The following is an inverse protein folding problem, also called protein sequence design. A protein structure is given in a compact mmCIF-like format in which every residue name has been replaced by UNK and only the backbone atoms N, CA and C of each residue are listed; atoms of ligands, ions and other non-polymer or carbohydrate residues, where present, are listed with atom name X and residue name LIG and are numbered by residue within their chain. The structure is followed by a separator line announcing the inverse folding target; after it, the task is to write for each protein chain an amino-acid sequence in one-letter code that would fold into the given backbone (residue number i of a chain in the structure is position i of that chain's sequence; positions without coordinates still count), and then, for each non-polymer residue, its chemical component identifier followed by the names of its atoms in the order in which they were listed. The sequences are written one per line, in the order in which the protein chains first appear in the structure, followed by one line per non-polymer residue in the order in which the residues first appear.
data_IF_622783092979
#
_entry.id   IF_622783092979
#
_cell.length_a   1.000
_cell.length_b   1.000
_cell.length_c   1.000
_cell.angle_alpha   90.00
_cell.angle_beta   90.00
_cell.angle_gamma   90.00
#
_symmetry.space_group_name_H-M   'P 1'
#
loop_
_entity.id
_entity.type
_entity.pdbx_description
1 polymer ?
#
# COMPACT_ATOMS: atom_id res chain seq x y z
N UNK A 1 28.14 -4.77 -40.09
CA UNK A 1 27.02 -4.38 -39.88
C UNK A 1 26.00 -5.37 -38.78
N UNK A 2 27.37 -6.06 -37.86
CA UNK A 2 27.06 -7.17 -36.83
C UNK A 2 27.10 -6.98 -35.47
N UNK A 3 27.35 -6.10 -35.06
CA UNK A 3 27.48 -5.41 -34.04
C UNK A 3 26.60 -4.42 -33.13
N UNK A 4 25.96 -3.83 -34.02
CA UNK A 4 25.01 -3.19 -33.49
C UNK A 4 23.69 -3.64 -33.08
N UNK A 5 23.11 -5.20 -33.68
CA UNK A 5 22.03 -5.99 -32.60
C UNK A 5 22.30 -6.23 -31.31
N UNK A 6 23.18 -6.52 -30.73
CA UNK A 6 23.31 -6.86 -29.12
C UNK A 6 23.49 -6.12 -28.70
N UNK A 7 24.21 -4.80 -28.42
CA UNK A 7 23.76 -3.17 -28.00
C UNK A 7 22.46 -3.00 -27.62
N UNK A 8 21.50 -2.64 -28.94
CA UNK A 8 20.07 -2.42 -28.69
C UNK A 8 19.31 -3.27 -27.65
N UNK A 9 19.50 -4.56 -28.01
CA UNK A 9 19.02 -5.32 -26.24
C UNK A 9 19.43 -5.24 -25.89
N UNK A 10 20.68 -5.22 -25.33
CA UNK A 10 21.08 -4.72 -23.73
C UNK A 10 20.41 -3.19 -23.25
N UNK A 11 21.00 -2.56 -24.31
CA UNK A 11 19.78 -0.79 -23.90
C UNK A 11 18.33 -1.37 -23.64
N UNK A 12 17.82 -2.40 -24.50
CA UNK A 12 16.05 -2.42 -23.89
C UNK A 12 15.88 -3.33 -23.03
N UNK A 13 16.94 -4.61 -22.74
CA UNK A 13 17.10 -5.37 -21.18
C UNK A 13 17.43 -4.35 -20.26
N UNK A 14 18.28 -3.24 -20.25
CA UNK A 14 18.38 -2.22 -19.18
C UNK A 14 17.19 -1.39 -19.11
N UNK A 15 16.78 -0.91 -20.08
CA UNK A 15 15.55 -0.07 -19.98
C UNK A 15 13.97 -0.67 -19.27
N UNK A 16 14.28 -2.24 -19.60
CA UNK A 16 13.61 -3.35 -19.14
C UNK A 16 13.34 -3.14 -17.41
N UNK A 17 14.84 -3.25 -17.13
CA UNK A 17 15.48 -3.80 -16.02
C UNK A 17 15.47 -2.43 -15.07
N UNK A 18 15.12 -1.33 -15.38
CA UNK A 18 15.03 -0.07 -14.69
C UNK A 18 13.92 0.30 -14.63
N UNK A 19 12.87 -0.08 -14.56
CA UNK A 19 11.41 0.06 -13.77
C UNK A 19 11.63 -1.35 -12.63
N UNK A 20 11.86 -0.80 -11.73
CA UNK A 20 11.65 -1.20 -10.59
C UNK A 20 11.25 0.28 -10.04
N UNK A 21 9.78 -0.18 -10.20
CA UNK A 21 8.80 0.49 -9.26
C UNK A 21 9.30 0.88 -7.94
N UNK A 22 10.19 1.82 -7.91
CA UNK A 22 10.02 2.74 -6.35
C UNK A 22 8.43 2.94 -6.33
N UNK A 23 7.88 2.25 -5.36
CA UNK A 23 6.35 2.93 -4.85
C UNK A 23 7.16 4.45 -4.64
N UNK A 24 7.08 5.24 -5.17
CA UNK A 24 6.55 7.26 -4.71
C UNK A 24 5.63 6.89 -4.22
N UNK A 25 5.67 7.97 -2.89
CA UNK A 25 4.40 7.89 -1.56
C UNK A 25 3.47 8.14 -2.46
N UNK A 26 2.02 8.17 -1.93
CA UNK A 26 1.06 8.76 -2.70
C UNK A 26 1.05 9.96 -2.55
N UNK A 27 0.78 10.32 -4.06
CA UNK A 27 0.65 11.99 -4.36
C UNK A 27 -0.24 12.98 -3.72
N UNK A 28 -0.24 13.93 -3.95
CA UNK A 28 -1.28 14.94 -2.89
C UNK A 28 -2.52 14.20 -3.60
N UNK A 29 -3.46 14.24 -2.63
CA UNK A 29 -4.88 13.51 -2.81
C UNK A 29 -5.63 13.97 -3.59
N UNK A 30 -6.06 13.37 -4.61
CA UNK A 30 -7.23 13.78 -5.86
C UNK A 30 -8.68 13.86 -5.26
N UNK A 31 -9.47 14.54 -5.10
CA UNK A 31 -10.94 14.41 -4.42
C UNK A 31 -11.69 13.36 -5.01
N UNK A 32 -12.46 13.67 -4.64
CA UNK A 32 -13.74 12.12 -5.09
C UNK A 32 -13.93 12.67 -6.43
N UNK A 33 -14.30 12.22 -7.06
CA UNK A 33 -14.80 11.82 -8.35
C UNK A 33 -16.34 12.06 -8.45
N UNK A 34 -16.22 13.46 -8.44
CA UNK A 34 -18.34 13.81 -8.69
C UNK A 34 -18.90 13.35 -9.94
N UNK A 35 -18.38 12.88 -11.01
CA UNK A 35 -18.90 12.47 -12.16
C UNK A 35 -19.47 10.80 -12.21
N UNK A 36 -19.44 9.91 -11.07
CA UNK A 36 -19.70 8.81 -10.47
C UNK A 36 -21.04 8.89 -9.80
N UNK A 37 -21.96 8.46 -10.29
CA UNK A 37 -23.56 8.78 -9.53
C UNK A 37 -23.80 7.89 -8.60
N UNK A 38 -23.82 7.82 -7.45
CA UNK A 38 -24.15 6.60 -6.29
C UNK A 38 -22.96 6.01 -5.77
N UNK A 39 -23.22 5.22 -5.01
CA UNK A 39 -22.23 4.69 -3.99
C UNK A 39 -20.50 4.67 -4.58
N UNK A 40 -19.76 4.83 -4.14
CA UNK A 40 -18.05 4.60 -4.29
C UNK A 40 -17.43 3.76 -3.44
N UNK A 41 -16.54 2.82 -4.64
CA UNK A 41 -16.13 1.69 -3.44
C UNK A 41 -14.51 2.67 -3.34
N UNK A 42 -13.31 2.44 -2.29
CA UNK A 42 -12.28 2.66 -1.84
C UNK A 42 -11.68 1.56 -1.82
N UNK A 43 -10.29 1.36 -1.45
CA UNK A 43 -9.53 0.49 -0.58
C UNK A 43 -8.08 1.22 0.08
N UNK A 44 -7.68 0.84 1.06
CA UNK A 44 -6.31 0.96 1.63
C UNK A 44 -5.46 -0.65 1.41
N UNK A 45 -4.68 -0.53 0.75
CA UNK A 45 -3.54 -1.61 0.63
C UNK A 45 -2.41 -1.65 1.03
N UNK A 46 -2.45 -2.10 1.93
CA UNK A 46 -0.94 -2.05 2.71
C UNK A 46 -0.07 -3.57 2.76
N UNK A 47 1.12 -3.67 2.34
CA UNK A 47 1.94 -4.75 2.31
C UNK A 47 3.09 -4.31 2.81
N UNK A 48 3.90 -5.38 3.82
CA UNK A 48 5.20 -5.03 4.32
C UNK A 48 5.47 -6.10 4.15
N UNK A 49 6.81 -6.39 3.62
CA UNK A 49 7.84 -7.78 3.55
C UNK A 49 9.56 -7.15 4.28
N UNK A 50 9.41 -5.83 3.96
CA UNK A 50 10.42 -5.38 4.53
C UNK A 50 10.74 -5.07 5.86
N UNK A 51 11.33 -5.25 6.65
CA UNK A 51 11.18 -4.39 8.04
C UNK A 51 12.71 -4.22 8.58
N UNK A 52 12.94 -2.59 9.12
CA UNK A 52 14.30 -2.74 9.88
C UNK A 52 15.05 -3.14 11.34
N UNK A 53 14.02 -3.84 11.74
CA UNK A 53 14.57 -4.05 13.02
C UNK A 53 13.43 -5.27 13.28
N UNK A 54 13.35 -5.94 12.51
CA UNK A 54 12.63 -8.11 12.76
C UNK A 54 12.93 -8.35 11.77
N UNK A 55 12.27 -9.75 10.99
CA UNK A 55 12.86 -10.80 10.57
C UNK A 55 11.46 -10.28 9.35
N UNK A 56 12.51 -10.13 7.88
CA UNK A 56 11.32 -9.72 7.08
C UNK A 56 10.52 -10.92 6.81
N UNK A 57 9.83 -10.10 5.74
CA UNK A 57 8.68 -11.75 5.38
C UNK A 57 8.28 -11.42 3.58
N UNK A 58 8.67 -12.87 3.29
CA UNK A 58 8.89 -13.41 2.04
C UNK A 58 7.77 -12.17 0.93
N UNK A 59 6.60 -12.21 0.94
CA UNK A 59 5.56 -11.70 0.00
C UNK A 59 4.34 -11.01 0.40
N UNK A 60 4.34 -10.14 1.61
CA UNK A 60 3.83 -9.23 2.31
C UNK A 60 3.19 -8.27 1.21
N UNK A 61 4.46 -7.62 0.90
CA UNK A 61 4.06 -6.84 -0.27
C UNK A 61 3.63 -6.73 -1.62
N UNK A 62 4.00 -8.20 -2.30
CA UNK A 62 3.84 -8.99 -3.59
C UNK A 62 2.23 -8.84 -3.21
N UNK A 63 1.52 -9.94 -1.77
CA UNK A 63 0.34 -10.20 -2.06
C UNK A 63 -0.53 -8.96 -1.67
N UNK A 64 -0.02 -7.73 -1.35
CA UNK A 64 -0.87 -6.44 -1.39
C UNK A 64 -0.73 -5.86 -2.72
N UNK A 65 0.27 -6.15 -2.93
CA UNK A 65 0.36 -5.86 -5.09
C UNK A 65 -0.69 -6.51 -5.81
N UNK A 66 -0.94 -7.45 -5.54
CA UNK A 66 -2.05 -8.46 -6.32
C UNK A 66 -3.44 -8.20 -5.92
N UNK A 67 -3.67 -8.18 -4.37
CA UNK A 67 -4.72 -7.22 -3.93
C UNK A 67 -5.00 -6.14 -5.01
N UNK A 68 -4.37 -5.03 -5.17
CA UNK A 68 -4.50 -4.00 -5.68
C UNK A 68 -5.24 -3.80 -7.07
N UNK A 69 -4.34 -5.14 -7.80
CA UNK A 69 -4.35 -5.40 -9.52
C UNK A 69 -5.78 -6.07 -9.37
N UNK A 70 -6.37 -6.58 -8.15
CA UNK A 70 -7.24 -7.55 -8.80
C UNK A 70 -8.49 -6.19 -8.55
N UNK A 71 -8.66 -5.68 -7.32
CA UNK A 71 -9.45 -4.41 -7.15
C UNK A 71 -9.69 -3.93 -8.53
N UNK A 72 -8.79 -2.93 -9.37
CA UNK A 72 -8.43 -2.78 -10.40
C UNK A 72 -9.29 -3.59 -11.58
N UNK A 73 -9.25 -4.81 -11.49
CA UNK A 73 -9.48 -5.72 -12.27
C UNK A 73 -11.53 -5.78 -12.49
N UNK A 74 -11.73 -5.71 -13.56
CA UNK A 74 -13.50 -6.04 -13.38
C UNK A 74 -14.07 -6.90 -12.33
N UNK A 75 -13.81 -7.79 -12.45
CA UNK A 75 -13.93 -8.87 -11.16
C UNK A 75 -13.83 -8.69 -9.79
N UNK A 76 -12.92 -7.85 -9.72
CA UNK A 76 -12.64 -6.84 -8.42
C UNK A 76 -13.32 -5.22 -8.39
N UNK A 77 -14.32 -5.19 -8.99
CA UNK A 77 -15.01 -4.15 -9.19
C UNK A 77 -14.83 -2.44 -10.35
N UNK A 78 -13.71 -2.55 -10.78
CA UNK A 78 -13.41 -2.00 -11.41
C UNK A 78 -12.36 -0.25 -10.92
N UNK A 79 -11.73 -0.99 -9.37
CA UNK A 79 -11.07 0.88 -9.09
C UNK A 79 -10.76 1.38 -9.84
N UNK A 80 -11.11 2.21 -9.60
CA UNK A 80 -9.81 3.80 -10.42
C UNK A 80 -8.25 4.03 -9.25
N UNK A 81 -7.58 4.16 -9.97
CA UNK A 81 -6.48 4.13 -9.06
C UNK A 81 -6.71 4.95 -8.04
N UNK A 82 -7.43 6.11 -7.97
CA UNK A 82 -6.87 7.27 -7.19
C UNK A 82 -8.23 6.72 -6.15
N UNK A 83 -8.78 5.79 -6.49
CA UNK A 83 -9.89 5.22 -5.25
C UNK A 83 -8.92 3.92 -4.39
N UNK A 84 -7.50 3.54 -4.64
CA UNK A 84 -6.73 3.19 -3.64
C UNK A 84 -5.74 3.55 -3.12
N UNK A 85 -5.84 3.53 -2.08
CA UNK A 85 -4.56 3.88 -1.22
C UNK A 85 -3.75 3.03 -0.35
N UNK A 86 -2.30 2.67 -1.85
CA UNK A 86 -1.54 1.91 -1.51
C UNK A 86 -0.03 2.39 -0.58
N UNK A 87 0.52 1.51 0.12
CA UNK A 87 1.25 1.55 1.14
C UNK A 87 2.32 0.31 1.19
N UNK A 88 3.24 0.31 0.43
CA UNK A 88 4.48 -0.78 0.28
C UNK A 88 5.91 -0.79 1.11
N UNK A 89 6.17 -1.63 2.08
CA UNK A 89 7.22 -1.32 2.25
C UNK A 89 7.51 -0.22 3.27
N UNK A 90 8.85 0.41 2.89
CA UNK A 90 9.03 1.61 3.58
C UNK A 90 8.39 2.87 3.23
N UNK A 91 7.42 2.53 2.29
CA UNK A 91 6.61 3.83 2.70
C UNK A 91 5.12 3.52 3.66
N UNK A 92 5.16 2.03 4.08
CA UNK A 92 4.19 1.97 4.96
C UNK A 92 4.72 2.52 6.53
N UNK A 93 4.88 3.50 6.57
CA UNK A 93 5.64 4.21 8.07
C UNK A 93 4.62 5.56 8.81
N UNK A 94 4.26 5.41 9.44
CA UNK A 94 3.80 6.47 10.45
C UNK A 94 3.43 7.85 9.48
N UNK A 95 3.66 8.71 9.35
CA UNK A 95 3.98 9.69 8.18
C UNK A 95 2.80 9.47 7.37
N UNK A 96 2.94 8.13 6.66
CA UNK A 96 1.71 8.06 5.16
C UNK A 96 0.92 7.78 6.05
N UNK A 97 0.75 6.67 6.84
CA UNK A 97 -0.44 5.66 7.16
C UNK A 97 -1.35 6.85 8.25
N UNK A 98 -0.79 7.84 9.28
CA UNK A 98 -1.55 8.86 10.27
C UNK A 98 -1.88 9.91 9.22
N UNK A 99 -1.14 10.53 8.99
CA UNK A 99 -1.32 11.74 7.93
C UNK A 99 -2.21 11.91 6.93
N UNK A 100 -1.13 10.88 5.63
CA UNK A 100 -1.15 11.30 4.40
C UNK A 100 -2.52 10.28 3.64
N UNK A 101 -2.61 9.30 4.76
CA UNK A 101 -4.14 8.60 4.43
C UNK A 101 -5.84 8.98 4.92
N UNK A 102 -5.32 9.90 6.68
CA UNK A 102 -6.08 10.38 6.51
C UNK A 102 -6.68 11.78 5.91
N UNK A 103 -5.86 12.38 5.59
CA UNK A 103 -5.97 13.41 4.27
C UNK A 103 -6.55 13.17 3.11
N UNK A 104 -6.10 11.75 2.64
CA UNK A 104 -6.65 11.40 1.26
C UNK A 104 -8.49 10.69 1.50
N UNK A 105 -8.50 9.69 2.52
CA UNK A 105 -10.06 9.96 3.14
C UNK A 105 -10.31 11.00 3.20
N UNK A 106 -10.12 12.11 3.91
CA UNK A 106 -10.95 13.84 3.96
C UNK A 106 -11.50 14.00 2.50
N UNK A 107 -9.78 13.98 1.38
CA UNK A 107 -10.35 13.83 0.07
C UNK A 107 -11.74 13.44 -0.62
N UNK A 108 -11.46 12.50 -0.25
CA UNK A 108 -12.52 11.43 -0.93
C UNK A 108 -14.41 11.75 0.20
N UNK A 109 -14.46 12.11 0.61
CA UNK A 109 -15.33 12.93 1.32
C UNK A 109 -16.35 11.72 1.28
N UNK A 110 -16.30 10.39 2.03
CA UNK A 110 -17.11 9.37 2.38
C UNK A 110 -18.02 9.63 2.49
N UNK A 111 -19.17 9.32 1.71
CA UNK A 111 -21.02 9.50 1.98
C UNK A 111 -21.89 8.44 2.20
N UNK A 112 -22.70 8.50 3.27
CA UNK A 112 -23.74 6.85 3.38
C UNK A 112 -23.92 5.78 1.65
N UNK A 113 -23.48 4.34 2.16
CA UNK A 113 -23.18 3.66 1.28
C UNK A 113 -21.90 3.43 0.46
N UNK A 114 -21.06 4.02 0.75
CA UNK A 114 -19.82 4.01 0.24
C UNK A 114 -19.13 3.06 0.99
N UNK A 115 -18.19 2.14 0.44
CA UNK A 115 -17.38 1.15 0.46
C UNK A 115 -15.86 1.97 1.02
N UNK A 116 -15.46 1.39 1.88
CA UNK A 116 -13.85 1.38 2.41
C UNK A 116 -13.33 -0.25 2.56
N UNK A 117 -12.58 -0.69 1.79
CA UNK A 117 -11.60 -2.27 1.85
C UNK A 117 -10.69 -1.54 2.45
N UNK A 118 -9.81 -2.30 3.28
CA UNK A 118 -8.92 -2.45 4.02
C UNK A 118 -8.16 -3.98 3.89
N UNK A 119 -6.74 -3.83 3.16
CA UNK A 119 -5.90 -4.89 2.89
C UNK A 119 -4.86 -4.96 4.01
N UNK A 120 -3.93 -5.20 4.35
CA UNK A 120 -3.45 -5.17 5.32
C UNK A 120 -2.38 -6.86 5.82
N UNK A 121 -1.62 -6.81 4.80
CA UNK A 121 -0.46 -7.81 5.19
C UNK A 121 1.35 -7.42 5.89
N UNK A 122 1.49 -8.20 6.78
CA UNK A 122 2.75 -7.85 7.90
C UNK A 122 2.41 -8.62 8.67
N UNK A 123 3.69 -8.27 9.68
CA UNK A 123 3.95 -8.67 11.07
C UNK A 123 2.30 -8.06 11.73
N UNK A 124 2.05 -8.93 12.81
CA UNK A 124 0.68 -8.65 13.61
C UNK A 124 1.89 -8.58 14.72
N UNK A 125 0.89 -8.12 15.75
CA UNK A 125 1.10 -8.64 17.15
C UNK A 125 -0.56 -8.08 18.41
N UNK A 126 -0.35 -8.39 19.34
CA UNK A 126 -1.31 -8.28 20.21
C UNK A 126 -0.89 -7.76 21.41
N UNK A 127 -1.70 -6.60 22.21
CA UNK A 127 -1.17 -6.26 23.50
C UNK A 127 -1.94 -7.14 24.39
N UNK A 128 -2.92 -7.36 24.45
CA UNK A 128 -4.53 -8.12 25.00
C UNK A 128 -4.72 -9.06 23.86
N UNK A 129 -5.92 -10.24 24.77
CA UNK A 129 -7.09 -10.94 23.69
C UNK A 129 -8.26 -9.58 22.58
N UNK A 130 -8.24 -8.49 23.20
CA UNK A 130 -9.27 -7.72 22.37
C UNK A 130 -8.39 -6.80 21.65
N UNK A 131 -6.80 -6.64 21.51
CA UNK A 131 -6.14 -5.89 21.11
C UNK A 131 -5.13 -6.01 19.70
N UNK A 132 -5.24 -6.37 18.47
CA UNK A 132 -4.70 -6.58 17.68
C UNK A 132 -4.49 -5.55 17.10
N UNK A 133 -2.74 -5.13 16.11
CA UNK A 133 -2.10 -4.38 15.48
C UNK A 133 -1.86 -4.86 14.11
N UNK A 134 -1.72 -4.61 13.17
CA UNK A 134 -0.62 -4.29 12.14
C UNK A 134 1.29 -3.67 12.41
N UNK A 135 2.09 -4.19 12.05
CA UNK A 135 3.11 -3.22 12.85
C UNK A 135 3.63 -2.39 11.68
N UNK A 136 3.81 -1.01 11.47
CA UNK A 136 4.08 -0.48 10.68
C UNK A 136 5.72 -0.24 10.55
N UNK A 137 6.47 -0.47 9.41
CA UNK A 137 7.94 -0.31 8.90
C UNK A 137 8.73 0.18 10.43
N UNK A 138 8.09 1.35 11.02
CA UNK A 138 9.25 2.13 11.64
C UNK A 138 8.43 2.36 13.42
N UNK A 139 7.53 1.58 13.68
CA UNK A 139 6.92 1.30 15.07
C UNK A 139 7.11 -0.15 15.60
N UNK A 140 7.92 0.10 16.18
CA UNK A 140 7.92 -0.98 17.26
C UNK A 140 7.73 -0.37 18.68
N UNK A 141 6.16 -0.76 18.85
CA UNK A 141 5.82 -0.16 20.00
C UNK A 141 6.32 -0.88 21.30
N UNK A 142 7.04 -0.53 22.00
CA UNK A 142 7.81 -0.99 23.40
C UNK A 142 6.53 -1.59 23.92
N UNK A 143 5.81 -2.60 23.73
CA UNK A 143 4.89 -3.68 23.80
C UNK A 143 5.08 -4.59 25.13
N UNK A 144 6.57 -3.52 25.75
CA UNK A 144 7.00 -4.32 27.20
C UNK A 144 7.58 -3.08 28.47
N UNK A 145 6.38 -2.28 28.53
CA UNK A 145 5.86 -1.64 29.97
C UNK A 145 5.08 -2.47 30.72
N UNK A 146 5.48 -3.35 31.34
CA UNK A 146 4.71 -4.17 32.27
C UNK A 146 5.03 -3.28 33.42
N UNK A 147 3.43 -3.06 33.70
CA UNK A 147 3.43 -2.04 35.28
C UNK A 147 4.29 -3.33 35.64
N UNK A 148 4.95 -2.19 36.70
CA UNK A 148 5.84 -2.85 37.85
C UNK A 148 5.68 -1.59 38.76
N UNK A 149 4.96 -1.23 39.54
CA UNK A 149 5.06 -0.80 40.92
C UNK A 149 5.06 0.79 40.41
#
# INVERSE_FOLDING_TARGET
MRFFLPILITILLLVYAGKDLTAQAPGPPRPRDTTVTGPQTFALVMGISKYKFIRPLNFADKDAEMFRDFMKSPAGGALKEDNIYTLLNDQANETNFQIKFKQWLKAKKLQKGDRLFMYLAGHGDAIDEDQFFTLLTTVIRPAIRTTTL
#
